data_IF_947768083569
#
_entry.id   IF_947768083569
#
_cell.length_a   1.000
_cell.length_b   1.000
_cell.length_c   1.000
_cell.angle_alpha   90.00
_cell.angle_beta   90.00
_cell.angle_gamma   90.00
#
_symmetry.space_group_name_H-M   'P 1'
#
loop_
_entity.id
_entity.type
_entity.pdbx_description
1 polymer ?
#
# COMPACT_ATOMS: atom_id res chain seq x y z
N UNK A 1 -2.49 30.90 -12.47
CA UNK A 1 -2.01 30.47 -11.73
C UNK A 1 -1.97 28.85 -11.61
N UNK A 2 -1.41 28.05 -11.82
CA UNK A 2 -1.18 26.61 -11.89
C UNK A 2 0.03 25.90 -11.72
N UNK A 3 0.31 26.33 -10.46
CA UNK A 3 2.01 25.15 -9.76
C UNK A 3 1.38 24.66 -8.62
N UNK A 4 0.25 24.52 -8.12
CA UNK A 4 -0.06 23.48 -6.92
C UNK A 4 -0.52 22.14 -7.46
N UNK A 5 -0.45 22.06 -8.22
CA UNK A 5 -0.92 20.35 -8.55
C UNK A 5 0.52 19.57 -8.72
N UNK A 6 1.69 20.06 -9.15
CA UNK A 6 2.36 19.09 -9.91
C UNK A 6 3.07 18.59 -8.30
N UNK A 7 3.30 19.14 -7.38
CA UNK A 7 3.75 18.64 -6.06
C UNK A 7 3.05 17.25 -5.30
N UNK A 8 1.20 17.11 -5.40
CA UNK A 8 1.00 15.78 -5.10
C UNK A 8 1.04 14.52 -5.68
N UNK A 9 0.98 15.04 -7.21
CA UNK A 9 1.57 13.98 -7.79
C UNK A 9 2.62 13.47 -7.97
N UNK A 10 3.78 13.76 -7.11
CA UNK A 10 4.80 12.95 -7.71
C UNK A 10 4.82 11.82 -6.03
N UNK A 11 4.13 12.05 -5.00
CA UNK A 11 3.98 10.85 -3.80
C UNK A 11 2.73 10.24 -4.32
N UNK A 12 2.60 9.98 -5.26
CA UNK A 12 1.48 9.12 -5.43
C UNK A 12 2.12 7.75 -5.51
N UNK A 13 1.65 6.98 -4.30
CA UNK A 13 1.72 5.31 -4.96
C UNK A 13 0.79 4.60 -5.89
N UNK A 14 1.09 4.33 -7.22
CA UNK A 14 1.15 3.83 -8.52
C UNK A 14 -0.66 2.73 -8.08
N UNK A 15 -0.23 2.32 -7.18
CA UNK A 15 -0.81 0.93 -6.32
C UNK A 15 -2.56 1.78 -6.08
N UNK A 16 -2.14 2.58 -5.44
CA UNK A 16 -3.35 3.48 -4.54
C UNK A 16 -4.08 4.20 -5.33
N UNK A 17 -3.62 4.92 -6.85
CA UNK A 17 -4.69 5.55 -8.03
C UNK A 17 -5.42 4.43 -8.61
N UNK A 18 -4.92 3.08 -8.99
CA UNK A 18 -6.12 2.44 -9.69
C UNK A 18 -7.24 1.44 -8.96
N UNK A 19 -6.72 1.26 -7.45
CA UNK A 19 -8.10 0.37 -6.96
C UNK A 19 -8.68 1.18 -5.64
N UNK A 20 -7.82 2.23 -5.11
CA UNK A 20 -8.24 2.49 -4.02
C UNK A 20 -8.33 1.75 -2.85
N UNK A 21 -6.91 1.11 -2.67
CA UNK A 21 -6.80 0.06 -1.41
C UNK A 21 -7.37 0.87 -0.32
N UNK A 22 -7.19 2.19 0.16
CA UNK A 22 -7.46 2.67 1.07
C UNK A 22 -8.75 2.58 1.14
N UNK A 23 -9.82 3.11 0.15
CA UNK A 23 -11.20 2.93 0.56
C UNK A 23 -11.59 1.49 0.53
N UNK A 24 -10.95 0.28 -0.01
CA UNK A 24 -11.45 -0.89 0.00
C UNK A 24 -11.45 -1.52 1.21
N UNK A 25 -10.63 -1.07 1.64
CA UNK A 25 -9.59 -1.72 3.10
C UNK A 25 -10.33 -1.07 4.42
N UNK A 26 -10.48 0.17 4.32
CA UNK A 26 -10.66 1.21 5.08
C UNK A 26 -11.82 0.56 5.80
N UNK A 27 -13.07 -0.10 5.41
CA UNK A 27 -14.46 -0.39 5.81
C UNK A 27 -15.29 0.67 5.88
N UNK A 28 -15.95 0.42 7.05
CA UNK A 28 -17.47 1.15 6.22
C UNK A 28 -17.25 3.23 7.09
N UNK A 29 -16.25 3.42 8.00
CA UNK A 29 -16.16 4.11 8.66
C UNK A 29 -15.06 5.47 7.08
N UNK A 30 -14.50 4.89 6.84
CA UNK A 30 -13.21 5.27 5.36
C UNK A 30 -12.65 6.06 6.03
N UNK A 31 -11.90 5.71 7.07
CA UNK A 31 -10.61 5.79 8.29
C UNK A 31 -9.74 4.79 8.77
N UNK A 32 -8.49 4.84 7.89
CA UNK A 32 -7.76 3.63 9.05
C UNK A 32 -6.89 4.02 9.71
N UNK A 33 -6.48 3.73 11.25
CA UNK A 33 -5.65 3.90 12.29
C UNK A 33 -4.66 3.19 11.82
N UNK A 34 -3.11 3.94 12.73
CA UNK A 34 -2.42 2.67 12.36
C UNK A 34 -2.17 0.92 12.13
N UNK A 35 -2.82 0.78 13.35
CA UNK A 35 -3.18 -0.55 13.88
C UNK A 35 -4.17 -1.27 12.84
N UNK A 36 -5.03 -0.50 12.30
CA UNK A 36 -5.85 -1.05 11.26
C UNK A 36 -5.27 -1.21 9.73
N UNK A 37 -4.27 -0.71 9.56
CA UNK A 37 -3.42 0.06 8.64
C UNK A 37 -2.25 -0.83 8.77
N UNK A 38 -1.48 -1.62 9.14
CA UNK A 38 -0.81 -2.51 9.60
C UNK A 38 -1.58 -4.33 9.39
N UNK A 39 -2.30 -3.88 10.13
CA UNK A 39 -3.65 -5.69 9.99
C UNK A 39 -3.96 -5.44 8.49
N UNK A 40 -3.84 -4.24 8.12
CA UNK A 40 -4.42 -4.67 6.13
C UNK A 40 -3.14 -5.21 4.96
N UNK A 41 -2.06 -4.74 5.37
CA UNK A 41 -0.91 -5.10 4.80
C UNK A 41 -0.34 -6.48 5.48
N UNK A 42 -0.47 -7.04 6.53
CA UNK A 42 -0.48 -8.89 7.05
C UNK A 42 -1.68 -9.11 6.10
N UNK A 43 -2.90 -9.08 5.24
CA UNK A 43 -3.39 -9.72 4.61
C UNK A 43 -2.67 -10.87 3.69
N UNK A 44 -1.23 -9.87 3.05
CA UNK A 44 -0.56 -10.40 2.10
C UNK A 44 0.32 -11.31 2.45
N UNK A 45 0.81 -11.38 4.13
CA UNK A 45 1.66 -12.27 4.87
C UNK A 45 0.89 -13.35 4.76
N UNK A 46 1.28 -14.72 3.56
CA UNK A 46 0.40 -15.77 3.70
C UNK A 46 1.40 -17.03 4.92
N UNK A 47 2.76 -16.58 4.96
CA UNK A 47 3.40 -17.87 6.13
C UNK A 47 3.01 -17.30 7.50
N UNK A 48 2.74 -16.22 8.03
CA UNK A 48 2.18 -15.12 8.87
C UNK A 48 3.62 -15.27 9.81
N UNK A 49 4.90 -14.51 9.00
CA UNK A 49 6.23 -14.24 9.40
C UNK A 49 6.44 -12.93 10.21
N UNK A 50 5.22 -11.69 9.66
CA UNK A 50 5.41 -10.34 10.04
C UNK A 50 6.22 -9.75 8.69
N UNK A 51 6.58 -10.76 7.96
CA UNK A 51 6.89 -10.04 6.62
C UNK A 51 6.11 -10.46 5.01
N UNK A 52 5.87 -9.58 4.49
CA UNK A 52 5.09 -9.83 3.38
C UNK A 52 6.12 -9.88 2.52
N UNK A 53 6.62 -11.03 2.07
CA UNK A 53 7.94 -11.05 0.47
C UNK A 53 6.90 -10.30 -0.78
N UNK A 54 7.65 -10.35 -1.09
CA UNK A 54 7.39 -10.08 -3.21
C UNK A 54 6.31 -10.90 -3.82
N UNK A 55 6.76 -12.32 -3.24
CA UNK A 55 5.88 -13.30 -3.85
C UNK A 55 5.00 -13.47 -3.24
N UNK A 56 4.94 -13.43 -2.03
CA UNK A 56 3.54 -13.13 -1.40
C UNK A 56 2.55 -12.06 -2.04
N UNK A 57 3.05 -10.81 -2.16
CA UNK A 57 2.88 -10.05 -2.52
C UNK A 57 2.26 -10.27 -4.04
N UNK A 58 2.61 -10.36 -5.02
CA UNK A 58 2.24 -10.86 -6.22
C UNK A 58 1.38 -11.36 -6.29
N UNK A 59 1.26 -13.04 -5.33
CA UNK A 59 0.33 -13.68 -5.70
C UNK A 59 -0.92 -13.87 -4.67
N UNK A 60 -1.10 -12.53 -3.76
CA UNK A 60 -2.08 -12.67 -3.24
C UNK A 60 -2.94 -11.23 -4.07
N UNK A 61 -1.82 -10.51 -4.61
CA UNK A 61 -2.67 -9.18 -5.26
C UNK A 61 -3.52 -9.98 -6.43
N UNK A 62 -3.27 -10.96 -7.41
CA UNK A 62 -3.60 -11.34 -8.28
C UNK A 62 -4.85 -12.40 -8.41
N UNK A 63 -4.84 -12.79 -6.80
CA UNK A 63 -5.81 -14.05 -6.49
C UNK A 63 -6.95 -13.11 -5.78
N UNK A 64 -6.89 -11.47 -5.29
CA UNK A 64 -7.66 -10.95 -4.92
C UNK A 64 -8.22 -10.26 -6.18
N UNK A 65 -7.88 -10.30 -7.14
CA UNK A 65 -8.20 -9.92 -8.73
C UNK A 65 -7.95 -7.96 -8.68
N UNK A 66 -6.95 -7.64 -8.16
CA UNK A 66 -6.51 -6.19 -7.78
C UNK A 66 -6.26 -6.06 -10.16
N UNK A 67 -6.08 -4.61 -9.98
CA UNK A 67 -5.79 -4.31 -11.27
C UNK A 67 -4.53 -3.69 -11.93
N UNK A 68 -4.23 -3.99 -12.72
CA UNK A 68 -3.08 -4.15 -13.03
C UNK A 68 -1.74 -5.43 -12.82
N UNK A 69 -2.31 -6.67 -12.46
CA UNK A 69 -1.91 -7.66 -11.72
C UNK A 69 -0.47 -7.88 -12.32
N UNK A 70 -0.26 -7.57 -13.39
CA UNK A 70 1.19 -7.94 -14.10
C UNK A 70 2.28 -6.62 -13.50
N UNK A 71 1.61 -5.68 -12.97
CA UNK A 71 2.73 -4.76 -12.45
C UNK A 71 2.51 -4.98 -10.87
N UNK A 72 1.78 -5.87 -10.26
CA UNK A 72 2.51 -6.01 -8.89
C UNK A 72 3.55 -6.05 -8.07
N UNK A 73 4.83 -6.93 -8.85
CA UNK A 73 5.95 -6.57 -8.58
C UNK A 73 6.69 -5.51 -8.38
N UNK A 74 6.23 -4.19 -9.39
CA UNK A 74 6.48 -2.69 -9.24
C UNK A 74 6.04 -2.34 -8.27
N UNK A 75 4.65 -2.47 -8.17
CA UNK A 75 4.22 -1.78 -6.72
C UNK A 75 4.81 -2.55 -5.71
N UNK A 76 5.09 -3.29 -5.57
CA UNK A 76 6.17 -3.87 -4.28
C UNK A 76 6.82 -2.76 -3.98
N UNK A 77 8.00 -2.10 -5.01
CA UNK A 77 9.02 -1.64 -4.82
C UNK A 77 8.73 -0.38 -5.02
N UNK A 78 7.97 -0.12 -5.01
CA UNK A 78 7.42 1.68 -4.59
C UNK A 78 6.75 1.61 -2.85
N UNK A 79 6.40 0.40 -2.60
CA UNK A 79 6.00 0.56 -1.04
C UNK A 79 6.69 -0.11 -0.24
N UNK A 80 8.23 -0.78 -0.69
CA UNK A 80 9.34 -0.77 0.03
C UNK A 80 9.95 -0.05 0.49
N UNK A 81 9.98 0.90 1.80
CA UNK A 81 10.30 2.38 1.91
C UNK A 81 11.46 2.11 2.33
N UNK A 82 11.88 1.37 3.26
CA UNK A 82 13.06 0.73 4.05
C UNK A 82 13.97 -0.39 3.02
N UNK A 83 14.76 -0.39 1.87
CA UNK A 83 14.61 -1.20 1.18
C UNK A 83 15.56 -2.16 1.69
N UNK A 84 14.81 -3.85 2.05
CA UNK A 84 14.91 -4.83 2.54
C UNK A 84 14.27 -5.97 1.76
N UNK A 85 13.42 -5.45 1.03
CA UNK A 85 13.06 -6.37 0.12
C UNK A 85 11.80 -7.57 1.10
N UNK A 86 11.04 -6.77 2.31
CA UNK A 86 10.04 -7.31 2.39
C UNK A 86 9.08 -6.13 2.66
N UNK A 87 7.88 -5.93 3.38
CA UNK A 87 7.49 -5.14 3.88
C UNK A 87 6.68 -5.34 4.83
N UNK A 88 7.32 -4.76 5.83
CA UNK A 88 7.02 -4.86 6.98
C UNK A 88 6.41 -3.26 7.99
N UNK A 89 6.58 -3.27 9.17
CA UNK A 89 5.94 -2.74 10.21
C UNK A 89 7.12 -1.38 10.11
N UNK A 90 7.98 -1.80 9.76
CA UNK A 90 8.99 -0.67 9.15
C UNK A 90 8.97 0.37 8.10
N UNK A 91 8.14 -0.04 6.67
CA UNK A 91 7.66 0.39 5.60
C UNK A 91 6.50 0.87 6.03
N UNK A 92 5.38 0.38 6.85
CA UNK A 92 4.10 0.53 7.24
C UNK A 92 3.98 1.91 7.49
N UNK A 93 4.77 2.60 8.50
CA UNK A 93 4.96 3.78 8.94
C UNK A 93 5.14 4.78 7.71
N UNK A 94 6.27 4.61 7.25
CA UNK A 94 6.30 5.65 6.04
C UNK A 94 5.02 5.34 5.15
N UNK A 95 4.33 4.34 4.86
CA UNK A 95 3.70 4.58 3.55
C UNK A 95 1.82 5.02 4.38
N UNK A 96 1.87 4.94 5.81
CA UNK A 96 0.61 5.11 6.31
C UNK A 96 0.17 6.71 6.08
N UNK A 97 1.59 7.70 6.05
CA UNK A 97 1.49 9.08 5.58
C UNK A 97 1.23 9.53 4.04
N UNK A 98 1.43 8.41 3.37
CA UNK A 98 0.91 8.71 1.82
C UNK A 98 -0.09 8.16 1.53
N UNK A 99 -1.01 7.32 2.09
CA UNK A 99 -2.46 6.99 2.05
C UNK A 99 -2.86 7.47 2.84
N UNK A 100 -2.90 8.26 3.72
CA UNK A 100 -4.01 9.04 4.58
C UNK A 100 -4.15 10.46 3.91
N UNK A 101 -5.03 10.04 3.08
CA UNK A 101 -5.95 11.60 1.94
C UNK A 101 -6.25 12.69 3.27
N UNK A 102 -6.46 12.42 4.55
CA UNK A 102 -6.84 13.59 5.78
C UNK A 102 -5.75 14.14 6.39
N UNK A 103 -5.04 13.80 6.24
CA UNK A 103 -3.21 14.25 6.73
C UNK A 103 -3.43 14.50 8.51
N UNK A 104 -3.43 13.42 9.09
CA UNK A 104 -4.03 13.34 10.53
C UNK A 104 -2.34 13.41 11.22
#
# INVERSE_FOLDING_TARGET
MREHQSFRDAVKVWANVEDDLFKRYSGGDRTMDQDEFTSYWLHFDRDGDGNVTKAEFDRTWKSDGLSNSDRAPFFFLEMDRVADEVLNKEDFVHMFHIFDENGM
#
